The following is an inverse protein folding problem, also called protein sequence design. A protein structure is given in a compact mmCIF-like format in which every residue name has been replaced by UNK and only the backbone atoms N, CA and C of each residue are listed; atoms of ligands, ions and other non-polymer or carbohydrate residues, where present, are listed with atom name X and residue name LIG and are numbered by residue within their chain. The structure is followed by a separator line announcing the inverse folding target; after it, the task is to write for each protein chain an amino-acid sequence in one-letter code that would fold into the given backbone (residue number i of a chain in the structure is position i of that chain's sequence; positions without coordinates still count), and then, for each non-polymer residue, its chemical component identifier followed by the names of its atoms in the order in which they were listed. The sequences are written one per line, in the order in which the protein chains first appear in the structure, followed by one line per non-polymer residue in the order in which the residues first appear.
data_IF_357520087015
#
_entry.id   IF_357520087015
#
_cell.length_a   1.000
_cell.length_b   1.000
_cell.length_c   1.000
_cell.angle_alpha   90.00
_cell.angle_beta   90.00
_cell.angle_gamma   90.00
#
_symmetry.space_group_name_H-M   'P 1'
#
loop_
_entity.id
_entity.type
_entity.pdbx_description
1 polymer ?
#
# COMPACT_ATOMS: atom_id res chain seq x y z
N UNK A 1 10.10 13.45 64.43
CA UNK A 1 10.45 14.46 63.25
C UNK A 1 10.34 14.23 62.02
N UNK A 2 9.06 14.79 61.96
CA UNK A 2 8.57 15.05 60.64
C UNK A 2 8.96 15.23 59.53
N UNK A 3 9.43 14.52 57.94
CA UNK A 3 9.56 15.67 56.93
C UNK A 3 8.41 14.38 56.24
N UNK A 4 7.53 15.28 55.64
CA UNK A 4 6.04 14.73 54.33
C UNK A 4 6.58 15.76 53.27
N UNK A 5 7.56 14.16 52.35
CA UNK A 5 7.55 14.62 50.71
C UNK A 5 6.42 14.38 50.01
N UNK A 6 5.94 15.29 49.62
CA UNK A 6 4.18 15.56 48.81
C UNK A 6 4.59 14.22 47.66
N UNK A 7 3.71 13.46 47.01
CA UNK A 7 3.43 13.29 45.95
C UNK A 7 3.42 14.59 44.89
N UNK A 8 4.37 14.14 43.82
CA UNK A 8 3.59 15.52 42.63
C UNK A 8 2.60 14.81 42.23
N UNK A 9 1.53 15.59 42.04
CA UNK A 9 0.12 15.62 41.28
C UNK A 9 -0.01 14.84 40.09
N UNK A 10 -1.21 14.01 40.14
CA UNK A 10 -1.32 13.76 38.69
C UNK A 10 -2.23 15.00 38.21
N UNK A 11 -1.12 15.23 37.28
CA UNK A 11 -1.09 16.55 35.94
C UNK A 11 -0.85 16.31 35.05
N UNK A 12 -0.44 15.23 34.60
CA UNK A 12 0.76 14.46 33.18
C UNK A 12 -0.24 14.34 31.87
N UNK A 13 -1.70 14.27 32.14
CA UNK A 13 -2.68 13.89 31.27
C UNK A 13 -3.76 15.22 30.52
N UNK A 14 -2.97 15.87 30.63
CA UNK A 14 -3.81 17.16 29.77
C UNK A 14 -2.94 17.88 28.44
N UNK A 15 -1.88 17.19 27.80
CA UNK A 15 -1.88 18.06 26.41
C UNK A 15 -2.26 16.85 25.94
N UNK A 16 -3.43 17.39 25.54
CA UNK A 16 -4.52 17.06 23.77
C UNK A 16 -4.00 17.71 23.38
N UNK A 17 -2.32 16.87 22.29
CA UNK A 17 -2.07 17.76 20.97
C UNK A 17 -3.17 18.44 20.48
N UNK A 18 -2.74 19.74 19.71
CA UNK A 18 -3.84 20.16 18.95
C UNK A 18 -4.41 19.74 17.54
N UNK A 19 -3.80 18.43 17.22
CA UNK A 19 -3.99 18.11 16.13
C UNK A 19 -5.10 16.42 16.61
N UNK A 20 -5.11 16.28 17.53
CA UNK A 20 -6.04 15.31 17.32
C UNK A 20 -7.64 16.10 17.41
N UNK A 21 -7.53 16.88 17.40
CA UNK A 21 -9.46 16.89 17.83
C UNK A 21 -9.83 17.36 15.83
N UNK A 22 -8.93 17.60 15.32
CA UNK A 22 -8.70 18.29 13.80
C UNK A 22 -9.20 16.84 12.83
N UNK A 23 -9.02 15.72 13.07
CA UNK A 23 -8.77 14.28 12.70
C UNK A 23 -10.06 13.93 13.09
N UNK A 24 -9.99 14.23 14.55
CA UNK A 24 -11.87 13.99 14.90
C UNK A 24 -13.00 14.24 14.70
N UNK A 25 -13.07 15.93 14.50
CA UNK A 25 -13.85 16.51 13.81
C UNK A 25 -14.31 15.94 12.51
N UNK A 26 -13.35 15.81 11.38
CA UNK A 26 -12.95 15.29 10.12
C UNK A 26 -13.91 13.89 10.19
N UNK A 27 -13.50 13.10 10.92
CA UNK A 27 -13.98 11.92 11.58
C UNK A 27 -15.78 12.04 11.67
N UNK A 28 -16.01 13.25 12.54
CA UNK A 28 -17.35 13.33 13.09
C UNK A 28 -18.21 13.42 11.68
N UNK A 29 -17.35 14.37 11.21
CA UNK A 29 -18.12 14.90 9.77
C UNK A 29 -18.76 14.73 8.54
N UNK A 30 -17.37 13.43 8.23
CA UNK A 30 -16.99 12.81 6.84
C UNK A 30 -17.18 11.14 6.86
N UNK A 31 -17.16 11.18 8.46
CA UNK A 31 -17.04 9.11 8.38
C UNK A 31 -18.11 8.34 9.35
N UNK A 32 -18.95 9.51 9.81
CA UNK A 32 -20.24 8.88 10.19
C UNK A 32 -21.19 8.57 9.34
N UNK A 33 -21.82 7.58 9.46
CA UNK A 33 -22.60 6.30 8.09
C UNK A 33 -23.38 7.49 7.55
N UNK A 34 -23.35 8.37 6.94
CA UNK A 34 -24.07 8.91 5.81
C UNK A 34 -23.37 10.25 5.03
N UNK A 35 -22.53 10.43 5.43
CA UNK A 35 -21.98 11.22 4.43
C UNK A 35 -21.12 10.93 3.35
N UNK A 36 -21.89 11.77 2.18
CA UNK A 36 -21.58 11.85 0.72
C UNK A 36 -19.76 11.64 0.56
N UNK A 37 -19.43 10.54 -0.37
CA UNK A 37 -17.97 10.25 -0.72
C UNK A 37 -17.73 12.14 -1.36
N UNK A 38 -16.49 12.35 -1.03
CA UNK A 38 -15.69 13.49 -1.25
C UNK A 38 -14.09 13.26 -1.24
N UNK A 39 -13.46 12.92 -2.27
CA UNK A 39 -12.51 13.10 -2.22
C UNK A 39 -11.24 13.94 -1.90
N UNK A 40 -11.92 15.38 -1.95
CA UNK A 40 -11.14 16.43 -1.20
C UNK A 40 -11.31 15.78 -0.05
N UNK A 41 -11.48 15.04 1.00
CA UNK A 41 -11.58 15.02 2.34
C UNK A 41 -10.50 13.89 2.50
N UNK A 42 -10.04 13.14 1.14
CA UNK A 42 -8.57 12.33 1.41
C UNK A 42 -7.55 13.08 0.94
N UNK A 43 -7.72 14.16 0.48
CA UNK A 43 -6.41 15.03 0.23
C UNK A 43 -6.32 16.09 1.36
N UNK A 44 -7.65 16.32 2.23
CA UNK A 44 -6.98 16.90 3.49
C UNK A 44 -6.53 16.20 4.56
N UNK A 45 -7.08 15.35 4.97
CA UNK A 45 -6.76 13.98 5.95
C UNK A 45 -5.41 14.02 5.77
N UNK A 46 -4.80 13.72 4.07
CA UNK A 46 -3.19 13.39 3.78
C UNK A 46 -2.64 14.26 3.98
N UNK A 47 -2.82 16.10 3.32
CA UNK A 47 -1.67 16.57 3.12
C UNK A 47 -1.45 17.79 4.55
N UNK A 48 -2.87 17.92 5.35
CA UNK A 48 -2.90 18.11 6.50
C UNK A 48 -2.59 17.53 7.38
N UNK A 49 -2.94 16.51 7.59
CA UNK A 49 -2.73 15.65 9.23
C UNK A 49 -1.44 14.09 9.05
N UNK A 50 -1.28 14.16 7.80
CA UNK A 50 -1.03 12.43 7.93
C UNK A 50 0.57 12.78 7.48
N UNK A 51 1.23 13.94 6.14
CA UNK A 51 1.79 13.74 5.87
C UNK A 51 2.75 15.06 6.70
N UNK A 52 2.08 16.10 7.48
CA UNK A 52 2.95 16.86 8.29
C UNK A 52 3.42 16.02 9.20
N UNK A 53 2.74 15.18 10.29
CA UNK A 53 2.91 14.55 11.21
C UNK A 53 3.97 13.11 11.25
N UNK A 54 4.33 13.12 9.87
CA UNK A 54 5.16 12.07 9.23
C UNK A 54 4.25 10.51 9.74
N UNK A 55 2.83 10.45 9.39
CA UNK A 55 2.13 9.13 9.79
C UNK A 55 2.09 8.84 11.12
N UNK A 56 2.11 9.66 11.95
CA UNK A 56 2.12 9.12 13.11
C UNK A 56 0.94 8.58 14.03
N UNK A 57 1.27 7.23 14.41
CA UNK A 57 0.96 5.96 14.66
C UNK A 57 -0.36 6.57 15.66
N UNK A 58 -0.42 7.00 16.68
CA UNK A 58 -1.92 7.61 17.22
C UNK A 58 -2.73 8.32 16.16
N UNK A 59 -2.18 8.51 15.14
CA UNK A 59 -3.32 9.63 14.02
C UNK A 59 -4.01 8.44 13.05
N UNK A 60 -3.22 7.14 12.95
CA UNK A 60 -3.49 6.15 12.04
C UNK A 60 -4.17 5.51 13.27
N UNK A 61 -4.08 5.05 14.23
CA UNK A 61 -5.05 4.53 15.01
C UNK A 61 -6.35 5.24 15.55
N UNK A 62 -6.81 6.80 15.23
CA UNK A 62 -8.11 6.80 15.48
C UNK A 62 -8.74 7.07 13.76
N UNK A 63 -8.00 6.67 12.68
CA UNK A 63 -8.56 6.97 11.50
C UNK A 63 -8.97 5.22 11.38
N UNK A 64 -8.20 3.92 12.08
CA UNK A 64 -8.91 2.88 12.32
C UNK A 64 -9.87 2.93 12.85
N UNK A 65 -9.86 3.00 13.69
CA UNK A 65 -11.09 3.25 15.18
C UNK A 65 -12.48 3.47 14.60
N UNK A 66 -12.28 4.34 13.11
CA UNK A 66 -12.91 5.00 12.43
C UNK A 66 -13.74 4.09 11.23
N UNK A 67 -13.29 2.54 10.87
CA UNK A 67 -13.08 2.31 9.73
C UNK A 67 -13.06 3.02 8.34
N UNK A 68 -12.02 4.24 8.39
CA UNK A 68 -11.58 4.74 7.43
C UNK A 68 -11.47 4.15 6.18
N UNK A 69 -10.87 2.73 6.11
CA UNK A 69 -10.69 1.99 5.28
C UNK A 69 -11.53 1.83 4.35
N UNK A 70 -12.35 0.71 5.49
CA UNK A 70 -13.55 -0.17 5.08
C UNK A 70 -14.71 0.82 4.96
N UNK A 71 -14.75 1.53 4.95
CA UNK A 71 -16.47 2.37 5.00
C UNK A 71 -15.89 3.69 3.48
N UNK A 72 -14.99 4.02 3.82
CA UNK A 72 -14.45 5.36 2.87
C UNK A 72 -13.95 5.35 1.77
N UNK A 73 -12.37 4.71 1.83
CA UNK A 73 -11.29 4.54 1.07
C UNK A 73 -11.64 3.91 0.28
N UNK A 74 -11.95 2.20 0.47
CA UNK A 74 -12.16 1.13 -0.14
C UNK A 74 -13.25 1.06 -1.16
N UNK A 75 -14.52 1.29 -0.95
CA UNK A 75 -15.61 1.37 -1.67
C UNK A 75 -15.55 2.58 -2.79
N UNK A 76 -14.65 3.39 -2.56
CA UNK A 76 -14.84 4.45 -3.96
C UNK A 76 -13.33 4.50 -4.40
N UNK A 77 -12.71 3.62 -4.09
CA UNK A 77 -11.23 3.78 -5.19
C UNK A 77 -11.66 2.94 -6.11
N UNK A 78 -11.38 3.55 -7.01
CA UNK A 78 -11.48 3.04 -8.60
C UNK A 78 -9.97 3.32 -9.43
N UNK A 79 -9.61 2.93 -10.65
CA UNK A 79 -8.42 3.34 -11.88
C UNK A 79 -8.15 4.66 -11.68
N UNK A 80 -9.06 5.67 -11.16
CA UNK A 80 -8.51 7.27 -11.63
C UNK A 80 -8.55 7.65 -10.09
N UNK A 81 -8.45 6.87 -9.07
CA UNK A 81 -7.72 7.33 -7.83
C UNK A 81 -6.84 8.64 -7.44
N UNK A 82 -6.64 9.24 -6.57
CA UNK A 82 -5.57 9.96 -6.75
C UNK A 82 -4.40 9.24 -6.13
N UNK A 83 -3.15 9.76 -6.21
CA UNK A 83 -2.36 9.44 -5.46
C UNK A 83 -2.08 8.88 -3.94
N UNK A 84 -2.88 10.09 -3.64
CA UNK A 84 -2.98 9.96 -2.09
C UNK A 84 -3.78 9.27 -1.60
N UNK A 85 -4.77 8.95 -2.24
CA UNK A 85 -5.69 7.99 -2.32
C UNK A 85 -5.03 6.53 -1.67
N UNK A 86 -4.48 6.20 -2.75
CA UNK A 86 -3.46 4.99 -3.15
C UNK A 86 -2.69 4.66 -2.28
N UNK A 87 -1.91 6.13 -1.27
CA UNK A 87 -0.88 5.60 -0.29
C UNK A 87 -1.76 5.40 0.74
N UNK A 88 -3.08 6.57 1.12
CA UNK A 88 -3.85 6.04 2.38
C UNK A 88 -4.39 5.14 2.11
N UNK A 89 -4.72 4.15 1.35
CA UNK A 89 -5.23 3.19 1.36
C UNK A 89 -3.96 1.71 1.72
N UNK A 90 -2.72 1.94 1.20
CA UNK A 90 -1.72 1.29 1.85
C UNK A 90 -1.63 1.22 3.34
N UNK A 91 -1.65 2.78 3.20
CA UNK A 91 -1.06 2.89 4.88
C UNK A 91 -2.04 1.93 6.20
N UNK A 92 -3.62 2.50 5.80
CA UNK A 92 -4.49 1.78 6.20
C UNK A 92 -4.51 0.54 6.33
N UNK A 93 -4.07 -0.70 5.26
CA UNK A 93 -4.04 -1.74 5.47
C UNK A 93 -2.60 -2.14 6.21
N UNK A 94 -1.29 -1.38 6.20
CA UNK A 94 -0.82 -1.33 7.17
C UNK A 94 -0.63 -1.90 8.53
N UNK A 95 -1.48 -0.25 8.57
CA UNK A 95 -1.92 -0.04 9.98
C UNK A 95 -3.07 -1.62 10.52
N UNK A 96 -3.45 -1.86 9.67
CA UNK A 96 -4.29 -2.97 9.85
C UNK A 96 -3.82 -4.37 10.01
N UNK A 97 -2.68 -4.58 9.20
CA UNK A 97 -2.13 -5.97 9.23
C UNK A 97 -1.51 -6.20 9.97
N UNK A 98 -1.12 -5.14 11.21
CA UNK A 98 -0.36 -5.96 12.67
C UNK A 98 -1.65 -6.74 13.30
N UNK A 99 -2.79 -6.73 12.75
CA UNK A 99 -3.54 -7.82 13.61
C UNK A 99 -4.18 -8.71 12.76
N UNK A 100 -3.02 -9.28 11.80
CA UNK A 100 -3.58 -10.23 10.98
C UNK A 100 -5.12 -10.04 10.00
N UNK A 101 -5.46 -9.12 10.21
CA UNK A 101 -7.11 -9.03 9.47
C UNK A 101 -7.21 -8.02 7.97
N UNK A 102 -5.98 -7.65 7.62
CA UNK A 102 -5.30 -6.44 6.56
C UNK A 102 -6.87 -6.66 5.63
N UNK A 103 -6.80 -7.81 5.26
CA UNK A 103 -6.30 -8.48 3.70
C UNK A 103 -8.30 -8.62 3.76
N UNK A 104 -8.97 -9.35 4.44
CA UNK A 104 -10.22 -9.76 4.22
C UNK A 104 -11.01 -8.40 3.48
N UNK A 105 -10.90 -7.17 3.83
CA UNK A 105 -11.71 -6.26 3.37
C UNK A 105 -11.71 -6.32 1.57
N UNK A 106 -10.58 -6.40 1.50
CA UNK A 106 -10.07 -6.58 0.15
C UNK A 106 -10.82 -7.91 -0.83
N UNK A 107 -10.91 -8.79 -0.36
CA UNK A 107 -11.77 -10.26 -0.83
C UNK A 107 -12.99 -9.72 -1.67
N UNK A 108 -13.91 -8.60 -1.03
CA UNK A 108 -15.06 -8.52 -1.59
C UNK A 108 -14.72 -8.27 -3.37
N UNK A 109 -13.65 -7.50 -3.92
CA UNK A 109 -13.22 -7.64 -4.97
C UNK A 109 -11.81 -7.53 -5.40
N UNK A 110 -11.55 -9.16 -6.22
CA UNK A 110 -9.85 -8.97 -6.33
C UNK A 110 -9.63 -8.46 -7.28
N UNK A 111 -10.41 -7.93 -8.31
CA UNK A 111 -10.27 -7.53 -9.46
C UNK A 111 -9.46 -5.94 -9.10
N UNK A 112 -10.34 -5.42 -8.37
CA UNK A 112 -10.03 -3.85 -7.78
C UNK A 112 -8.72 -4.21 -6.88
N UNK A 113 -8.51 -4.66 -6.15
CA UNK A 113 -7.29 -5.05 -5.51
C UNK A 113 -6.10 -5.15 -6.51
N UNK A 114 -6.11 -6.07 -7.42
CA UNK A 114 -5.20 -6.24 -8.70
C UNK A 114 -4.63 -4.69 -9.42
N UNK A 115 -5.99 -4.10 -9.34
CA UNK A 115 -5.59 -3.15 -9.87
C UNK A 115 -4.76 -1.75 -8.82
N UNK A 116 -5.48 -1.73 -7.43
CA UNK A 116 -4.15 -1.31 -6.40
C UNK A 116 -2.68 -1.65 -6.71
N UNK A 117 -2.53 -2.79 -6.27
CA UNK A 117 -1.66 -3.33 -6.58
C UNK A 117 -0.61 -3.11 -7.47
N UNK A 118 -1.35 -3.35 -9.10
CA UNK A 118 -0.23 -2.42 -9.90
C UNK A 118 0.09 -1.32 -9.48
N UNK A 119 -1.16 -0.25 -9.18
CA UNK A 119 -0.75 1.16 -8.90
C UNK A 119 0.35 1.03 -8.22
N UNK A 120 0.46 0.48 -7.11
CA UNK A 120 1.34 0.57 -5.90
C UNK A 120 2.78 0.27 -6.74
N UNK A 121 2.46 -0.92 -7.12
CA UNK A 121 4.24 -1.17 -7.85
C UNK A 121 4.94 -0.14 -8.80
N UNK A 122 3.91 0.41 -9.66
CA UNK A 122 4.22 1.09 -10.62
C UNK A 122 4.64 3.01 -9.75
N UNK A 123 4.32 2.96 -8.63
CA UNK A 123 3.96 4.16 -7.63
C UNK A 123 5.58 4.25 -7.11
N UNK A 124 6.32 2.89 -6.86
CA UNK A 124 7.09 2.95 -5.51
C UNK A 124 8.66 3.11 -6.69
N UNK A 125 8.44 2.63 -8.01
CA UNK A 125 9.61 2.74 -8.73
C UNK A 125 9.16 4.21 -9.56
N UNK A 126 8.14 4.89 -9.29
CA UNK A 126 8.05 6.89 -9.61
C UNK A 126 9.05 7.58 -9.26
N UNK A 127 9.76 8.66 -9.87
CA UNK A 127 11.13 9.84 -9.36
C UNK A 127 9.96 10.65 -8.65
N UNK A 128 8.79 11.10 -9.11
CA UNK A 128 7.45 11.92 -8.62
C UNK A 128 7.20 12.02 -7.54
N UNK A 129 7.37 10.53 -6.53
CA UNK A 129 6.82 10.60 -5.21
C UNK A 129 8.19 10.63 -4.64
N UNK A 130 7.55 11.29 -3.16
CA UNK A 130 8.33 11.66 -2.31
C UNK A 130 8.81 10.23 -1.46
N UNK A 131 10.03 10.16 -0.67
CA UNK A 131 10.86 8.95 -0.23
C UNK A 131 10.13 8.93 1.05
N UNK A 132 9.11 10.06 1.72
CA UNK A 132 8.63 9.54 2.99
C UNK A 132 7.15 8.76 2.02
N UNK A 133 6.64 9.20 1.19
CA UNK A 133 5.37 8.35 0.55
C UNK A 133 5.89 6.98 -0.14
N UNK A 134 6.90 7.13 -0.59
CA UNK A 134 7.40 5.97 -1.28
C UNK A 134 7.97 4.54 -0.30
N UNK A 135 8.17 4.72 1.34
CA UNK A 135 8.33 4.13 2.31
C UNK A 135 7.22 3.41 2.81
N UNK A 136 5.85 4.47 2.66
CA UNK A 136 4.79 3.67 3.21
C UNK A 136 4.46 2.57 2.20
N UNK A 137 4.27 3.10 0.82
CA UNK A 137 4.25 1.68 -0.22
C UNK A 137 4.99 0.79 -0.10
N UNK A 138 6.60 0.68 0.08
CA UNK A 138 7.28 -0.65 -0.04
C UNK A 138 7.05 -1.03 1.51
N UNK A 139 6.63 -0.22 2.61
CA UNK A 139 6.08 -1.30 3.62
C UNK A 139 5.02 -2.28 3.65
N UNK A 140 3.85 -1.57 2.39
CA UNK A 140 2.75 -2.13 2.25
C UNK A 140 3.01 -3.43 1.42
N UNK A 141 4.33 -3.68 0.40
CA UNK A 141 4.12 -4.70 -0.24
C UNK A 141 5.27 -5.41 0.80
N UNK A 142 6.28 -4.77 1.24
CA UNK A 142 6.66 -6.06 2.49
C UNK A 142 5.99 -6.68 3.28
N UNK A 143 3.93 -6.14 3.87
CA UNK A 143 2.92 -6.92 4.25
C UNK A 143 2.69 -7.74 3.56
N UNK A 144 2.60 -7.42 2.55
CA UNK A 144 1.99 -8.37 1.34
C UNK A 144 2.81 -9.49 0.81
N UNK A 145 3.60 -9.33 0.65
CA UNK A 145 4.99 -10.60 0.98
C UNK A 145 4.93 -11.04 2.13
N UNK A 146 4.75 -10.89 3.50
CA UNK A 146 4.99 -11.46 4.58
C UNK A 146 3.24 -12.46 4.79
N UNK A 147 2.02 -12.11 4.18
CA UNK A 147 0.75 -12.48 3.97
C UNK A 147 0.76 -13.56 2.92
N UNK A 148 1.81 -14.40 2.93
CA UNK A 148 1.49 -15.39 1.37
C UNK A 148 0.20 -16.51 1.91
N UNK A 149 -0.31 -16.65 2.76
CA UNK A 149 -0.88 -17.73 3.43
C UNK A 149 -2.60 -16.76 2.88
N UNK A 150 -2.52 -16.00 2.28
CA UNK A 150 -3.86 -15.08 1.80
C UNK A 150 -3.42 -15.06 -0.02
N UNK A 151 -5.01 -16.16 -0.64
CA UNK A 151 -4.62 -15.96 -1.63
C UNK A 151 -4.41 -15.17 -2.52
N UNK A 152 -5.65 -14.37 -2.54
CA UNK A 152 -5.96 -13.16 -3.24
C UNK A 152 -4.27 -12.15 -3.11
N UNK A 153 -3.49 -12.35 -1.84
CA UNK A 153 -2.33 -11.21 -1.91
C UNK A 153 -1.00 -11.98 -2.86
N UNK A 154 -0.91 -13.37 -1.91
CA UNK A 154 -0.09 -14.39 -3.02
C UNK A 154 0.06 -14.18 -4.06
N UNK A 155 -1.65 -14.33 -5.01
CA UNK A 155 -1.70 -14.36 -6.65
C UNK A 155 -0.94 -12.87 -6.89
N UNK A 156 -1.22 -11.73 -6.44
CA UNK A 156 -0.68 -10.62 -7.51
C UNK A 156 0.70 -10.65 -6.56
N UNK A 157 1.69 -11.10 -5.78
CA UNK A 157 2.75 -10.92 -5.42
C UNK A 157 3.58 -12.14 -6.14
N UNK A 158 2.98 -13.31 -6.83
CA UNK A 158 3.77 -14.09 -7.87
C UNK A 158 4.10 -13.34 -8.80
N UNK A 159 3.03 -12.75 -9.36
CA UNK A 159 3.64 -12.18 -10.64
C UNK A 159 4.42 -11.21 -10.66
N UNK A 160 5.49 -10.77 -9.50
CA UNK A 160 6.48 -9.95 -9.45
C UNK A 160 7.85 -11.00 -9.32
N UNK A 161 7.61 -12.41 -8.33
CA UNK A 161 8.53 -12.92 -8.38
C UNK A 161 8.72 -14.51 -9.02
N UNK A 162 8.59 -13.74 -10.65
CA UNK A 162 8.80 -14.98 -11.64
C UNK A 162 10.08 -15.60 -12.38
N UNK A 163 10.11 -16.36 -12.79
CA UNK A 163 11.26 -16.67 -13.26
C UNK A 163 12.06 -15.73 -14.26
N UNK A 164 11.26 -14.91 -14.95
CA UNK A 164 11.77 -13.89 -15.40
C UNK A 164 12.54 -12.46 -14.94
N UNK A 165 12.66 -12.80 -13.69
CA UNK A 165 13.50 -11.44 -13.08
C UNK A 165 14.68 -11.76 -13.49
N UNK A 166 15.31 -13.45 -13.59
CA UNK A 166 16.46 -13.88 -13.79
C UNK A 166 17.00 -12.92 -15.14
N UNK A 167 16.30 -12.48 -15.98
CA UNK A 167 16.56 -11.58 -17.32
C UNK A 167 17.31 -10.21 -16.48
N UNK A 168 17.38 -9.82 -15.15
CA UNK A 168 18.10 -8.59 -14.69
C UNK A 168 19.03 -9.13 -13.76
N UNK A 169 19.77 -10.49 -14.03
CA UNK A 169 21.16 -10.70 -13.42
C UNK A 169 21.61 -9.75 -14.09
N UNK A 170 22.88 -9.64 -13.15
CA UNK A 170 23.98 -8.91 -13.39
C UNK A 170 25.27 -9.91 -14.50
N UNK A 171 25.35 -10.74 -14.01
CA UNK A 171 26.16 -12.04 -14.38
C UNK A 171 25.01 -13.22 -14.79
N UNK A 172 25.70 -13.36 -16.35
CA UNK A 172 24.43 -14.16 -16.84
C UNK A 172 25.35 -15.78 -16.73
N UNK A 173 26.53 -15.74 -15.69
CA UNK A 173 27.29 -16.82 -15.87
C UNK A 173 26.88 -17.79 -14.78
N UNK A 174 25.84 -16.90 -13.88
CA UNK A 174 25.08 -17.72 -12.34
C UNK A 174 23.70 -18.41 -12.77
N UNK A 175 23.70 -17.96 -14.36
CA UNK A 175 22.43 -18.11 -14.76
C UNK A 175 22.18 -19.36 -15.23
N UNK A 176 23.18 -19.48 -16.21
CA UNK A 176 23.99 -20.47 -17.16
C UNK A 176 24.26 -21.53 -16.40
N UNK A 177 25.30 -22.03 -15.08
CA UNK A 177 25.32 -22.58 -14.05
C UNK A 177 23.95 -23.31 -13.59
N UNK A 178 22.97 -22.44 -13.20
CA UNK A 178 22.34 -23.37 -12.32
C UNK A 178 20.79 -23.94 -13.85
N UNK A 179 20.85 -23.30 -15.26
CA UNK A 179 20.44 -24.54 -16.02
C UNK A 179 21.45 -25.45 -16.23
N UNK A 180 22.33 -25.10 -16.10
CA UNK A 180 23.11 -26.76 -16.25
C UNK A 180 22.95 -27.67 -15.60
N UNK A 181 22.42 -27.29 -13.98
CA UNK A 181 22.30 -28.04 -12.81
C UNK A 181 20.94 -28.35 -12.95
N UNK A 182 20.34 -27.43 -13.57
CA UNK A 182 18.61 -27.63 -13.21
C UNK A 182 18.55 -27.66 -14.89
N UNK A 183 18.10 -27.97 -15.77
CA UNK A 183 17.51 -27.70 -17.06
C UNK A 183 16.44 -27.62 -17.04
N UNK A 184 15.15 -28.03 -16.27
CA UNK A 184 13.82 -27.69 -16.43
C UNK A 184 13.73 -25.95 -15.83
N UNK A 185 14.62 -25.08 -15.06
CA UNK A 185 14.60 -24.10 -15.04
C UNK A 185 14.83 -23.25 -16.42
N UNK A 186 16.03 -23.80 -17.44
CA UNK A 186 16.27 -23.40 -18.73
C UNK A 186 14.73 -23.10 -19.36
N UNK A 187 13.86 -24.35 -19.23
CA UNK A 187 12.59 -24.50 -20.25
C UNK A 187 11.91 -23.45 -19.33
N UNK A 188 11.38 -23.04 -18.00
CA UNK A 188 10.58 -22.23 -17.68
C UNK A 188 10.87 -21.03 -17.95
N UNK A 189 12.47 -20.76 -18.15
CA UNK A 189 13.08 -19.28 -18.41
C UNK A 189 11.97 -18.98 -19.75
N UNK A 190 12.95 -19.71 -20.65
CA UNK A 190 12.34 -19.62 -22.25
C UNK A 190 11.06 -19.54 -22.50
N UNK A 191 10.02 -20.21 -21.81
CA UNK A 191 8.51 -20.29 -22.14
C UNK A 191 8.47 -18.44 -21.35
N UNK A 192 8.92 -18.34 -20.42
CA UNK A 192 8.59 -16.86 -19.99
C UNK A 192 8.82 -15.77 -20.78
N UNK A 193 10.12 -15.92 -21.35
CA UNK A 193 10.88 -14.64 -22.33
C UNK A 193 10.02 -14.82 -23.68
N UNK A 194 9.63 -16.37 -24.14
CA UNK A 194 8.47 -15.79 -24.96
C UNK A 194 7.45 -15.31 -25.01
N UNK A 195 6.30 -14.94 -23.73
CA UNK A 195 5.21 -14.68 -23.49
C UNK A 195 5.64 -13.02 -22.74
N UNK A 196 6.92 -12.53 -22.67
CA UNK A 196 7.21 -11.34 -22.42
C UNK A 196 7.50 -10.53 -23.88
N UNK A 197 8.13 -11.50 -24.71
CA UNK A 197 8.53 -10.59 -25.85
C UNK A 197 7.25 -10.38 -26.57
N UNK A 198 5.70 -11.48 -26.37
CA UNK A 198 5.12 -11.26 -27.44
C UNK A 198 4.16 -10.59 -26.48
N UNK A 199 4.16 -9.90 -24.92
CA UNK A 199 3.42 -8.96 -24.75
C UNK A 199 3.94 -7.68 -24.72
N UNK A 200 5.29 -7.20 -25.02
CA UNK A 200 6.14 -6.30 -25.06
C UNK A 200 5.64 -5.39 -26.77
N UNK A 201 5.72 -6.74 -27.91
CA UNK A 201 5.23 -6.33 -29.27
C UNK A 201 3.74 -5.95 -29.35
N UNK A 202 3.07 -6.70 -28.54
CA UNK A 202 1.08 -6.05 -27.75
C UNK A 202 1.06 -4.66 -26.92
N UNK A 203 2.16 -4.45 -26.27
CA UNK A 203 2.38 -3.11 -25.94
C UNK A 203 2.58 -2.45 -26.80
N UNK A 204 3.72 -2.58 -27.64
CA UNK A 204 3.84 -1.52 -28.82
C UNK A 204 2.93 -1.48 -29.93
N UNK A 205 2.40 -2.72 -30.53
CA UNK A 205 1.42 -2.31 -31.53
C UNK A 205 0.15 -1.87 -30.59
N UNK A 206 -0.30 -1.75 -29.07
CA UNK A 206 -1.35 -0.99 -28.75
C UNK A 206 -1.27 0.32 -28.66
N UNK A 207 0.13 0.78 -28.32
CA UNK A 207 0.46 2.26 -28.87
C UNK A 207 0.30 2.90 -29.70
N UNK A 208 0.59 2.07 -31.42
CA UNK A 208 0.89 2.57 -32.25
C UNK A 208 -0.71 2.66 -33.25
N UNK A 209 -1.69 1.82 -32.34
CA UNK A 209 -2.88 1.59 -32.47
C UNK A 209 -3.71 3.24 -32.06
N UNK A 210 -3.47 3.55 -30.98
CA UNK A 210 -3.74 4.89 -30.09
C UNK A 210 -3.50 6.59 -31.38
N UNK A 211 -2.13 6.00 -31.88
CA UNK A 211 -2.11 6.88 -33.05
C UNK A 211 -2.42 6.90 -34.41
N UNK A 212 -3.88 6.01 -34.41
CA UNK A 212 -4.24 5.71 -36.06
C UNK A 212 -5.94 5.94 -36.13
#
# INVERSE_FOLDING_TARGET
MSQNSALPSQDAASEALPHADSISKLIEAHLTNKAKWKPSVVEEIFNNELLPSNFAINKLALLESSQYLEKYLWPQYNKKASTNHVISIGLMAVEKSRQNIAWDVFNEDPEKFSTLFQRVTQLIISDDLSITCQRVLLVFLIHCFQSFENELVRTECLKLVTIGIWNNLADDSIRERLFNEYPSLQKLWNSSNKKLNAAGNLSEIRRLEIFL
#
